data_IF_462976429698
#
_entry.id   IF_462976429698
#
_cell.length_a   1.000
_cell.length_b   1.000
_cell.length_c   1.000
_cell.angle_alpha   90.00
_cell.angle_beta   90.00
_cell.angle_gamma   90.00
#
_symmetry.space_group_name_H-M   'P 1'
#
loop_
_entity.id
_entity.type
_entity.pdbx_description
1 polymer ?
#
# COMPACT_ATOMS: atom_id res chain seq x y z
N UNK A 1 12.82 -20.23 14.50
CA UNK A 1 13.06 -18.82 15.38
C UNK A 1 11.55 -18.84 16.13
N UNK A 2 10.84 -18.08 15.47
CA UNK A 2 8.60 -17.33 15.09
C UNK A 2 8.11 -18.80 15.91
N UNK A 3 8.26 -20.02 15.85
CA UNK A 3 7.94 -20.64 16.82
C UNK A 3 8.78 -21.27 17.98
N UNK A 4 9.83 -21.04 18.14
CA UNK A 4 10.43 -21.47 19.88
C UNK A 4 9.53 -20.13 20.53
N UNK A 5 9.37 -18.54 19.55
CA UNK A 5 9.08 -17.47 20.60
C UNK A 5 7.49 -17.88 20.92
N UNK A 6 6.82 -18.44 20.28
CA UNK A 6 5.66 -18.56 20.06
C UNK A 6 5.87 -19.80 22.01
N UNK A 7 6.15 -20.71 21.32
CA UNK A 7 6.09 -21.67 22.35
C UNK A 7 6.22 -21.00 23.59
N UNK A 8 7.67 -20.51 23.89
CA UNK A 8 7.79 -19.65 24.82
C UNK A 8 6.79 -19.17 25.83
N UNK A 9 6.41 -18.06 24.78
CA UNK A 9 5.08 -17.31 25.08
C UNK A 9 3.74 -17.81 25.58
N UNK A 10 3.94 -19.20 24.83
CA UNK A 10 2.98 -19.64 25.78
C UNK A 10 2.72 -20.85 27.31
N UNK A 11 4.41 -20.85 26.90
CA UNK A 11 4.74 -21.25 28.61
C UNK A 11 4.73 -20.07 30.10
N UNK A 12 5.25 -18.53 29.10
CA UNK A 12 5.07 -17.10 29.86
C UNK A 12 3.75 -17.38 30.41
N UNK A 13 2.58 -17.72 29.49
CA UNK A 13 1.32 -17.22 29.95
C UNK A 13 0.61 -18.27 30.61
N UNK A 14 1.04 -19.35 30.62
CA UNK A 14 0.74 -20.87 31.56
C UNK A 14 0.96 -20.13 32.88
N UNK A 15 1.94 -19.25 33.47
CA UNK A 15 2.68 -19.48 34.81
C UNK A 15 2.53 -17.82 34.95
N UNK A 16 1.09 -17.14 34.35
CA UNK A 16 0.85 -15.78 34.86
C UNK A 16 0.80 -15.68 36.07
N UNK A 17 0.09 -16.76 36.75
CA UNK A 17 -0.56 -16.30 38.23
C UNK A 17 0.74 -16.35 39.32
N UNK A 18 2.04 -16.94 38.38
CA UNK A 18 3.17 -16.66 39.30
C UNK A 18 3.62 -15.24 39.71
N UNK A 19 3.30 -13.83 39.24
CA UNK A 19 3.85 -12.75 39.79
C UNK A 19 4.24 -12.20 38.85
N UNK A 20 4.81 -10.74 38.61
CA UNK A 20 4.94 -10.09 38.10
C UNK A 20 6.90 -9.58 38.39
N UNK A 21 7.41 -11.07 39.06
CA UNK A 21 8.62 -10.66 38.51
C UNK A 21 9.13 -12.33 38.21
N UNK A 22 8.22 -12.69 37.82
CA UNK A 22 8.23 -14.60 36.91
C UNK A 22 8.97 -13.81 35.40
N UNK A 23 9.12 -13.13 34.46
CA UNK A 23 9.65 -12.74 33.63
C UNK A 23 11.03 -12.20 33.85
N UNK A 24 11.01 -11.37 34.95
CA UNK A 24 12.31 -11.15 35.46
C UNK A 24 13.42 -12.05 35.68
N UNK A 25 12.91 -12.95 36.74
CA UNK A 25 13.53 -14.53 37.06
C UNK A 25 14.03 -15.10 36.23
N UNK A 26 12.68 -15.46 34.97
CA UNK A 26 13.22 -16.21 33.56
C UNK A 26 14.14 -15.27 33.12
N UNK A 27 14.06 -14.19 32.61
CA UNK A 27 15.00 -13.20 31.52
C UNK A 27 16.69 -13.64 32.42
N UNK A 28 16.79 -13.57 33.25
CA UNK A 28 18.18 -13.87 34.36
C UNK A 28 18.73 -15.16 34.20
N UNK A 29 17.41 -15.93 34.48
CA UNK A 29 17.50 -17.64 34.75
C UNK A 29 18.13 -18.22 33.09
N UNK A 30 17.92 -17.46 31.66
CA UNK A 30 18.14 -17.81 30.44
C UNK A 30 19.58 -17.68 30.70
N UNK A 31 19.97 -15.65 30.62
CA UNK A 31 21.02 -15.47 30.47
C UNK A 31 22.59 -16.28 31.48
N UNK A 32 22.03 -16.77 32.43
CA UNK A 32 23.04 -17.60 33.63
C UNK A 32 22.83 -18.72 32.85
N UNK A 33 22.20 -19.40 32.30
CA UNK A 33 22.26 -21.36 31.70
C UNK A 33 22.78 -21.23 29.93
N UNK A 34 22.18 -19.73 29.58
CA UNK A 34 22.54 -19.85 27.91
C UNK A 34 23.38 -18.46 27.63
N UNK A 35 24.33 -18.06 28.10
CA UNK A 35 25.14 -16.67 27.93
C UNK A 35 25.19 -16.19 26.86
N UNK A 36 25.26 -17.11 25.55
CA UNK A 36 25.80 -17.16 24.50
C UNK A 36 23.95 -16.25 23.48
N UNK A 37 23.03 -16.70 24.38
CA UNK A 37 22.13 -16.54 23.59
C UNK A 37 21.68 -15.26 23.56
N UNK A 38 20.95 -14.21 22.55
CA UNK A 38 21.04 -13.42 22.74
C UNK A 38 19.21 -13.16 22.41
N UNK A 39 18.60 -12.23 22.65
CA UNK A 39 17.29 -11.83 22.30
C UNK A 39 16.04 -12.73 23.08
N UNK A 40 16.44 -12.23 24.69
CA UNK A 40 15.27 -13.12 25.89
C UNK A 40 15.64 -11.92 26.88
N UNK A 41 15.50 -10.29 26.34
CA UNK A 41 15.44 -9.75 27.33
C UNK A 41 14.08 -9.58 28.16
N UNK A 42 13.71 -9.35 29.26
CA UNK A 42 12.38 -8.96 29.99
C UNK A 42 11.42 -8.26 28.48
N UNK A 43 11.99 -7.23 28.35
CA UNK A 43 10.90 -6.76 27.12
C UNK A 43 10.51 -7.75 26.26
N UNK A 44 11.36 -8.34 25.35
CA UNK A 44 11.10 -9.54 24.14
C UNK A 44 10.51 -10.46 24.85
N UNK A 45 10.72 -11.24 26.00
CA UNK A 45 9.73 -12.15 26.60
C UNK A 45 8.20 -11.72 26.92
N UNK A 46 8.21 -10.56 27.31
CA UNK A 46 6.86 -10.27 27.25
C UNK A 46 6.18 -9.77 25.73
N UNK A 47 6.93 -9.80 24.51
CA UNK A 47 6.62 -9.62 23.49
C UNK A 47 5.99 -11.03 22.88
N UNK A 48 6.95 -12.22 23.13
CA UNK A 48 6.57 -13.12 23.05
C UNK A 48 5.52 -14.38 23.72
N UNK A 49 5.01 -13.52 25.05
CA UNK A 49 3.67 -13.70 25.74
C UNK A 49 3.12 -12.88 24.88
N UNK A 50 3.02 -11.43 24.89
CA UNK A 50 1.58 -11.46 24.08
C UNK A 50 1.02 -12.06 22.40
N UNK A 51 2.67 -12.45 22.00
CA UNK A 51 2.44 -12.71 20.46
C UNK A 51 2.08 -14.06 20.55
N UNK A 52 2.00 -15.22 21.63
CA UNK A 52 1.33 -16.33 21.09
C UNK A 52 -0.06 -16.20 22.27
N UNK A 53 -0.41 -15.11 22.83
CA UNK A 53 -2.00 -14.78 23.46
C UNK A 53 -2.65 -14.10 22.39
N UNK A 54 -1.94 -13.57 21.42
CA UNK A 54 -2.42 -13.12 19.80
C UNK A 54 -2.93 -14.06 19.21
N UNK A 55 -2.19 -15.13 18.95
CA UNK A 55 -1.79 -15.81 17.98
C UNK A 55 -2.22 -17.50 18.78
N UNK A 56 -2.81 -17.71 19.23
CA UNK A 56 -3.06 -19.12 19.97
C UNK A 56 -2.90 -20.14 18.98
N UNK A 57 -3.25 -20.02 17.84
CA UNK A 57 -2.92 -21.53 16.83
C UNK A 57 -1.49 -21.04 16.50
N UNK A 58 -0.74 -22.33 16.77
CA UNK A 58 0.74 -22.69 16.38
C UNK A 58 0.71 -22.90 14.63
N UNK A 59 -0.33 -23.48 13.86
CA UNK A 59 -0.08 -23.88 13.17
C UNK A 59 -0.46 -22.17 12.21
N UNK A 60 -1.19 -21.40 12.15
CA UNK A 60 -1.15 -20.05 11.63
C UNK A 60 0.28 -19.43 11.87
N UNK A 61 0.56 -19.63 13.35
CA UNK A 61 2.20 -19.10 13.27
C UNK A 61 3.66 -19.47 12.36
N UNK A 62 3.02 -20.76 12.14
CA UNK A 62 4.33 -21.33 11.70
C UNK A 62 3.72 -21.21 9.91
N UNK A 63 2.53 -20.85 9.13
CA UNK A 63 2.60 -20.75 8.10
C UNK A 63 2.37 -19.27 7.60
N UNK A 64 1.76 -18.37 8.54
CA UNK A 64 1.35 -17.18 8.30
C UNK A 64 2.69 -16.02 8.53
N UNK A 65 2.47 -16.38 10.31
CA UNK A 65 3.42 -14.98 10.92
C UNK A 65 4.67 -15.47 10.73
N UNK A 66 5.09 -16.53 10.31
CA UNK A 66 6.39 -17.38 10.59
C UNK A 66 7.62 -16.63 8.74
N UNK A 67 6.55 -16.01 8.27
CA UNK A 67 6.90 -15.75 7.21
C UNK A 67 7.16 -14.12 6.61
N UNK A 68 6.98 -13.02 7.80
CA UNK A 68 8.05 -11.99 8.23
C UNK A 68 8.92 -12.41 9.61
N UNK A 69 9.80 -11.20 9.46
CA UNK A 69 10.82 -11.16 10.89
C UNK A 69 10.03 -10.80 11.86
N UNK A 70 10.39 -11.22 13.16
CA UNK A 70 10.15 -10.89 14.65
C UNK A 70 10.03 -9.55 14.46
N UNK A 71 10.56 -8.72 14.34
CA UNK A 71 10.81 -7.51 14.54
C UNK A 71 9.28 -6.69 13.46
N UNK A 72 9.16 -7.13 12.55
CA UNK A 72 7.82 -6.63 11.89
C UNK A 72 6.50 -7.06 12.92
N UNK A 73 6.45 -8.52 13.47
CA UNK A 73 5.54 -8.69 14.16
C UNK A 73 5.40 -8.35 14.91
N UNK A 74 6.88 -7.99 16.04
CA UNK A 74 6.29 -6.85 16.95
C UNK A 74 5.66 -5.31 16.46
N UNK A 75 6.11 -5.28 15.91
CA UNK A 75 5.59 -3.73 15.37
C UNK A 75 4.03 -3.61 14.75
N UNK A 76 3.60 -5.03 13.84
CA UNK A 76 2.03 -5.14 13.82
C UNK A 76 1.52 -5.15 15.32
N UNK A 77 1.65 -6.03 16.09
CA UNK A 77 1.02 -6.35 17.20
C UNK A 77 1.06 -5.04 17.80
N UNK A 78 1.75 -3.69 18.20
CA UNK A 78 2.09 -2.33 18.65
C UNK A 78 1.14 -1.55 18.18
N UNK A 79 1.13 -1.26 16.80
CA UNK A 79 0.64 -0.68 16.04
C UNK A 79 -1.01 -0.75 15.61
N UNK A 80 -1.03 -2.22 15.21
CA UNK A 80 -2.64 -3.18 14.86
C UNK A 80 -3.41 -3.45 16.06
N UNK A 81 -4.82 -2.92 16.09
CA UNK A 81 -5.26 -3.31 17.08
C UNK A 81 -6.63 -4.55 16.53
N UNK A 82 -7.05 -4.46 14.90
CA UNK A 82 -7.89 -5.29 14.72
C UNK A 82 -7.37 -6.85 14.48
N UNK A 83 -7.95 -7.63 14.84
CA UNK A 83 -6.88 -8.94 14.45
C UNK A 83 -6.80 -9.07 12.89
N UNK A 84 -8.05 -9.07 12.06
CA UNK A 84 -8.21 -8.88 10.70
C UNK A 84 -7.33 -8.50 9.92
N UNK A 85 -6.94 -6.63 10.48
CA UNK A 85 -6.04 -6.09 9.98
C UNK A 85 -4.70 -6.73 10.16
N UNK A 86 -4.42 -7.01 10.98
CA UNK A 86 -3.08 -7.93 11.49
C UNK A 86 -2.92 -8.77 10.42
N UNK A 87 -3.54 -9.86 10.22
CA UNK A 87 -3.49 -10.98 9.08
C UNK A 87 -3.00 -9.96 8.22
N UNK A 88 -4.10 -9.36 7.51
CA UNK A 88 -3.95 -8.05 6.35
C UNK A 88 -2.18 -8.26 6.13
N UNK A 89 -1.96 -7.32 7.08
CA UNK A 89 -0.44 -6.64 6.95
C UNK A 89 0.47 -7.22 7.65
N UNK A 90 0.33 -8.55 7.29
CA UNK A 90 1.10 -9.34 7.68
C UNK A 90 1.18 -10.43 6.29
N UNK A 91 -0.12 -10.78 5.58
CA UNK A 91 0.18 -11.49 4.32
C UNK A 91 0.73 -10.48 3.04
N UNK A 92 0.74 -8.86 3.13
CA UNK A 92 0.59 -7.77 2.56
C UNK A 92 2.60 -7.41 2.70
N UNK A 93 2.66 -7.91 3.84
CA UNK A 93 4.73 -8.23 4.32
C UNK A 93 5.29 -8.77 3.54
N UNK A 94 4.43 -10.33 3.47
CA UNK A 94 5.14 -11.28 2.68
C UNK A 94 4.87 -11.15 1.31
N UNK A 95 3.92 -11.16 0.91
CA UNK A 95 4.12 -10.80 -0.24
C UNK A 95 4.50 -10.01 -0.80
N UNK A 96 5.01 -8.63 -0.49
CA UNK A 96 5.91 -7.27 -1.21
C UNK A 96 7.45 -7.27 -0.56
N UNK A 97 7.83 -8.25 -0.09
CA UNK A 97 8.87 -8.22 0.74
C UNK A 97 9.01 -6.76 1.42
N UNK A 98 8.19 -5.84 2.45
CA UNK A 98 8.37 -5.00 2.97
C UNK A 98 9.66 -4.78 4.05
N UNK A 99 10.46 -3.97 4.26
CA UNK A 99 11.29 -3.63 5.19
C UNK A 99 10.21 -2.86 6.65
N UNK A 100 11.34 -2.84 7.39
CA UNK A 100 10.49 -2.79 8.69
C UNK A 100 10.01 -1.29 8.95
N UNK A 101 10.85 -0.35 7.92
CA UNK A 101 10.05 1.31 7.86
C UNK A 101 9.50 1.20 6.61
N UNK A 102 9.15 0.21 6.21
CA UNK A 102 8.22 0.19 4.72
C UNK A 102 7.11 -0.08 5.03
N UNK A 103 6.76 -1.27 5.89
CA UNK A 103 5.82 -1.66 6.93
C UNK A 103 4.99 -0.60 7.79
N UNK A 104 6.06 -0.09 8.77
CA UNK A 104 5.79 1.11 9.62
C UNK A 104 4.67 2.22 8.90
N UNK A 105 5.67 2.57 7.78
CA UNK A 105 4.78 3.82 6.85
C UNK A 105 3.42 3.64 6.35
N UNK A 106 3.28 2.30 6.16
CA UNK A 106 2.23 1.91 5.43
C UNK A 106 0.79 1.47 6.71
N UNK A 107 1.52 1.11 7.70
CA UNK A 107 0.55 1.22 8.81
C UNK A 107 0.06 2.87 9.38
N UNK A 108 0.78 3.30 9.68
CA UNK A 108 0.69 4.95 9.74
C UNK A 108 -0.16 5.64 9.09
N UNK A 109 0.00 5.57 7.68
CA UNK A 109 -0.45 6.08 6.30
C UNK A 109 -2.24 5.11 6.07
N UNK A 110 -2.52 4.33 7.12
CA UNK A 110 -3.68 3.73 7.03
C UNK A 110 -4.07 2.76 5.99
N UNK A 111 -2.99 2.11 5.38
CA UNK A 111 -3.01 1.73 4.20
C UNK A 111 -4.54 0.68 4.00
N UNK A 112 -4.57 -0.06 5.71
CA UNK A 112 -5.83 -1.18 4.93
C UNK A 112 -6.91 -0.37 5.12
N UNK A 113 -7.27 0.99 5.48
CA UNK A 113 -8.38 1.84 5.04
C UNK A 113 -8.79 2.08 4.05
N UNK A 114 -7.39 2.57 3.49
CA UNK A 114 -7.22 3.24 1.73
C UNK A 114 -7.92 1.59 0.78
N UNK A 115 -7.04 0.93 0.80
CA UNK A 115 -6.92 -0.20 -0.04
C UNK A 115 -8.11 -1.05 -0.04
N UNK A 116 -8.60 -1.47 1.24
CA UNK A 116 -9.80 -2.53 1.20
C UNK A 116 -10.69 -1.80 2.10
N UNK A 117 -10.74 -1.01 2.77
CA UNK A 117 -12.07 -0.46 3.32
C UNK A 117 -12.55 0.92 1.71
N UNK A 118 -12.25 1.20 1.36
CA UNK A 118 -12.47 2.58 0.65
C UNK A 118 -13.23 2.64 -0.13
N UNK A 119 -14.36 3.53 -0.43
CA UNK A 119 -14.92 2.72 -1.40
C UNK A 119 -14.87 3.59 -2.56
N UNK A 120 -13.79 3.22 -3.56
CA UNK A 120 -13.33 3.61 -4.83
C UNK A 120 -14.19 3.75 -5.76
N UNK A 121 -14.05 5.11 -6.23
CA UNK A 121 -14.76 5.44 -7.56
C UNK A 121 -14.40 4.82 -8.39
N UNK A 122 -15.09 3.81 -9.21
CA UNK A 122 -14.14 3.22 -10.34
C UNK A 122 -14.96 2.70 -11.79
N UNK A 123 -14.21 2.36 -12.91
CA UNK A 123 -15.30 1.61 -13.36
C UNK A 123 -14.52 0.51 -14.47
N UNK A 124 -13.88 0.16 -13.14
CA UNK A 124 -12.85 -1.23 -13.66
C UNK A 124 -13.81 -2.38 -14.08
N UNK A 125 -14.83 -3.20 -13.44
CA UNK A 125 -15.81 -3.61 -13.57
C UNK A 125 -16.34 -3.89 -14.62
N UNK A 126 -16.86 -2.24 -15.54
CA UNK A 126 -17.39 -2.19 -16.59
C UNK A 126 -16.62 -2.33 -17.82
N UNK A 127 -15.11 -2.40 -17.77
CA UNK A 127 -14.14 -1.89 -18.62
C UNK A 127 -13.20 -2.88 -19.01
N UNK A 128 -12.59 -3.40 -17.90
CA UNK A 128 -11.76 -4.43 -17.61
C UNK A 128 -11.89 -6.01 -17.49
N UNK A 129 -11.93 -7.03 -18.35
CA UNK A 129 -11.64 -8.33 -17.77
C UNK A 129 -11.73 -8.55 -17.00
N UNK A 130 -12.83 -9.95 -16.56
CA UNK A 130 -12.00 -9.90 -14.89
C UNK A 130 -10.95 -11.45 -15.90
N UNK A 131 -9.62 -11.57 -14.76
CA UNK A 131 -9.57 -10.97 -12.50
C UNK A 131 -8.99 -9.82 -13.08
N UNK A 132 -9.01 -8.87 -14.10
CA UNK A 132 -8.03 -7.68 -14.42
C UNK A 132 -8.74 -6.61 -13.63
N UNK A 133 -9.80 -6.48 -13.76
CA UNK A 133 -10.69 -5.24 -12.88
C UNK A 133 -10.43 -5.94 -11.37
N UNK A 134 -10.55 -7.08 -10.98
CA UNK A 134 -10.73 -7.22 -9.10
C UNK A 134 -9.36 -6.99 -8.75
N UNK A 135 -8.38 -7.39 -9.84
CA UNK A 135 -6.76 -7.03 -9.48
C UNK A 135 -6.62 -5.47 -9.47
N UNK A 136 -7.39 -4.52 -10.59
CA UNK A 136 -7.12 -3.54 -10.49
C UNK A 136 -7.53 -2.41 -9.42
N UNK A 137 -9.05 -3.24 -8.93
CA UNK A 137 -9.40 -2.30 -7.58
C UNK A 137 -8.62 -2.88 -6.52
N UNK A 138 -8.39 -4.01 -6.34
CA UNK A 138 -7.75 -4.62 -4.76
C UNK A 138 -5.64 -3.80 -5.19
N UNK A 139 -5.63 -3.48 -6.13
CA UNK A 139 -4.28 -2.81 -6.40
C UNK A 139 -4.19 -1.04 -6.31
N UNK A 140 -4.99 -0.61 -6.49
CA UNK A 140 -5.34 0.65 -6.42
C UNK A 140 -5.58 1.30 -4.79
N UNK A 141 -5.16 2.42 -4.51
CA UNK A 141 -5.52 3.07 -2.81
C UNK A 141 -6.65 4.41 -3.20
N UNK A 142 -7.49 4.04 -2.33
CA UNK A 142 -8.48 5.67 -2.23
C UNK A 142 -8.18 6.39 -0.50
N UNK A 143 -8.01 7.74 -0.53
CA UNK A 143 -7.01 8.30 -1.34
C UNK A 143 -5.53 7.83 -1.16
N UNK A 144 -4.94 8.56 -2.05
CA UNK A 144 -2.77 8.58 -2.13
C UNK A 144 -2.39 9.66 -1.47
N UNK A 145 -0.97 8.71 -0.79
CA UNK A 145 -1.33 9.99 0.32
C UNK A 145 0.50 10.57 -0.28
N UNK A 146 0.59 11.99 -0.33
CA UNK A 146 1.92 12.20 -0.74
C UNK A 146 2.54 13.08 0.10
N UNK A 147 2.18 12.90 1.40
CA UNK A 147 2.95 13.10 2.72
C UNK A 147 4.50 14.19 2.36
N UNK A 148 5.42 13.83 1.49
CA UNK A 148 6.56 13.70 1.43
C UNK A 148 6.78 15.39 0.24
N UNK A 149 5.33 15.67 -0.19
CA UNK A 149 5.41 16.77 -1.37
C UNK A 149 5.25 18.09 -0.53
N UNK A 150 6.10 18.73 -0.37
CA UNK A 150 5.59 19.87 0.68
C UNK A 150 4.08 20.96 -0.04
N UNK A 151 3.04 20.85 -0.05
CA UNK A 151 2.12 21.27 -0.22
C UNK A 151 1.90 22.72 0.04
N UNK A 152 1.80 23.83 -1.27
CA UNK A 152 1.48 25.01 -0.86
C UNK A 152 0.16 25.07 -1.83
N UNK A 153 -0.39 26.43 -1.29
CA UNK A 153 -1.57 26.89 -2.10
C UNK A 153 -1.24 27.40 -3.30
N UNK A 154 -0.73 27.61 -3.57
CA UNK A 154 -0.30 28.05 -5.15
C UNK A 154 0.67 27.59 -6.11
N UNK A 155 0.56 25.91 -5.64
CA UNK A 155 1.29 24.89 -6.95
C UNK A 155 0.91 24.88 -7.87
N UNK A 156 1.59 24.33 -9.11
CA UNK A 156 1.21 24.40 -10.34
C UNK A 156 1.05 23.18 -10.02
N UNK A 157 0.28 22.15 -11.35
CA UNK A 157 0.53 21.11 -11.37
C UNK A 157 2.22 20.51 -12.07
N UNK A 158 2.83 21.53 -12.41
CA UNK A 158 3.93 20.83 -12.85
C UNK A 158 4.70 21.15 -11.66
N UNK A 159 4.46 21.37 -11.05
CA UNK A 159 5.63 21.93 -9.48
C UNK A 159 5.18 20.19 -8.44
N UNK A 160 4.07 19.76 -8.74
CA UNK A 160 3.77 18.98 -7.66
C UNK A 160 4.62 17.70 -9.06
N UNK A 161 4.00 17.64 -10.22
CA UNK A 161 4.84 16.65 -11.18
C UNK A 161 6.21 16.26 -10.79
N UNK A 162 6.56 17.53 -10.17
CA UNK A 162 8.81 17.58 -10.70
C UNK A 162 8.82 16.94 -8.88
N UNK A 163 8.00 17.48 -8.08
CA UNK A 163 8.01 17.18 -7.00
C UNK A 163 8.13 15.62 -6.56
N UNK A 164 7.19 14.68 -7.00
CA UNK A 164 6.90 13.06 -7.30
C UNK A 164 7.63 13.01 -8.03
N UNK A 165 8.88 13.19 -9.16
CA UNK A 165 9.41 12.41 -9.97
C UNK A 165 10.95 12.87 -9.12
N UNK A 166 11.15 13.80 -8.40
CA UNK A 166 11.98 14.07 -7.49
C UNK A 166 12.67 12.81 -5.91
N UNK A 167 11.25 12.82 -5.72
CA UNK A 167 10.95 11.53 -4.60
C UNK A 167 10.09 10.30 -5.48
N UNK A 168 10.58 9.86 -6.95
CA UNK A 168 10.26 8.57 -7.24
C UNK A 168 10.63 7.27 -6.43
N UNK A 169 11.09 7.46 -5.60
CA UNK A 169 11.55 6.01 -4.64
C UNK A 169 10.02 6.02 -3.52
N UNK A 170 9.46 7.33 -3.04
CA UNK A 170 8.14 7.59 -2.57
C UNK A 170 7.36 6.91 -3.22
N UNK A 171 6.87 7.97 -4.38
CA UNK A 171 5.81 7.74 -5.33
C UNK A 171 5.61 6.47 -5.79
N UNK A 172 6.39 5.50 -6.10
CA UNK A 172 6.57 3.96 -6.24
C UNK A 172 6.10 3.52 -4.76
N UNK A 173 6.71 3.69 -3.76
CA UNK A 173 6.11 3.12 -2.69
C UNK A 173 4.70 3.32 -2.50
N UNK A 174 4.20 4.31 -2.43
CA UNK A 174 2.37 4.74 -2.55
C UNK A 174 1.69 4.24 -3.51
N UNK A 175 2.62 4.35 -4.95
CA UNK A 175 1.65 3.73 -6.00
C UNK A 175 1.47 2.13 -5.45
N UNK A 176 2.72 1.28 -4.63
CA UNK A 176 2.77 0.05 -4.48
C UNK A 176 3.11 -1.14 -5.56
N UNK A 177 3.39 -1.96 -5.08
CA UNK A 177 3.50 -3.00 -5.58
C UNK A 177 3.68 -3.27 -7.57
N UNK A 178 4.76 -3.87 -8.10
CA UNK A 178 4.46 -4.00 -9.74
C UNK A 178 4.56 -2.75 -10.88
N UNK A 179 4.54 -1.34 -9.89
CA UNK A 179 4.83 -0.20 -10.74
C UNK A 179 6.06 -0.45 -11.40
N UNK A 180 6.55 0.19 -12.39
CA UNK A 180 7.30 0.61 -13.33
C UNK A 180 7.13 2.01 -13.53
N UNK A 181 8.07 3.18 -13.41
CA UNK A 181 8.00 4.08 -13.79
C UNK A 181 8.62 4.67 -15.64
N UNK A 182 8.19 5.04 -16.22
CA UNK A 182 8.42 4.88 -17.93
C UNK A 182 8.64 6.24 -17.73
N UNK A 183 7.99 7.33 -17.20
CA UNK A 183 8.70 9.14 -17.49
C UNK A 183 7.19 10.05 -17.52
N UNK A 184 8.01 11.31 -17.05
CA UNK A 184 6.75 12.20 -17.29
C UNK A 184 6.93 13.08 -17.94
N UNK A 185 6.08 14.16 -18.36
CA UNK A 185 5.40 15.04 -19.36
C UNK A 185 6.02 14.03 -20.86
N UNK A 186 5.63 12.58 -20.78
CA UNK A 186 5.48 11.27 -21.99
C UNK A 186 5.11 11.83 -23.04
N UNK A 187 5.63 12.27 -24.12
CA UNK A 187 5.23 12.48 -25.52
C UNK A 187 4.59 11.66 -26.06
N UNK A 188 3.57 12.00 -26.61
CA UNK A 188 2.78 11.35 -27.82
C UNK A 188 2.49 12.24 -28.91
N UNK A 189 2.74 11.18 -29.89
CA UNK A 189 2.58 12.20 -31.21
C UNK A 189 1.14 11.32 -32.08
N UNK A 190 0.10 12.11 -32.20
CA UNK A 190 -1.24 11.32 -32.46
C UNK A 190 -1.82 12.31 -33.59
N UNK A 191 -1.77 11.89 -34.87
CA UNK A 191 -2.37 12.56 -35.80
C UNK A 191 -1.79 13.72 -36.68
N UNK A 192 -0.62 13.77 -36.38
CA UNK A 192 0.95 15.07 -36.86
C UNK A 192 0.43 15.65 -35.20
N UNK A 193 -0.33 15.54 -34.16
CA UNK A 193 0.16 16.82 -33.18
C UNK A 193 0.54 15.70 -31.89
N UNK A 194 1.73 16.54 -30.82
CA UNK A 194 2.17 16.48 -29.71
C UNK A 194 1.45 16.48 -28.55
N UNK A 195 1.21 15.49 -27.97
CA UNK A 195 0.44 15.77 -26.17
C UNK A 195 1.40 15.14 -25.47
N UNK A 196 1.43 15.26 -24.21
CA UNK A 196 2.53 14.76 -23.36
C UNK A 196 1.59 14.38 -22.08
N UNK A 197 1.97 13.19 -21.76
CA UNK A 197 0.81 12.54 -20.22
C UNK A 197 1.94 13.20 -19.05
N UNK A 198 1.35 13.48 -18.33
CA UNK A 198 2.05 14.10 -16.98
C UNK A 198 3.15 12.95 -16.31
N UNK A 199 2.53 11.52 -15.96
CA UNK A 199 3.19 10.53 -15.45
C UNK A 199 2.60 9.21 -15.80
N UNK A 200 3.86 8.58 -16.97
CA UNK A 200 3.38 6.92 -17.49
C UNK A 200 4.05 5.81 -16.58
N UNK A 201 3.24 5.03 -16.28
CA UNK A 201 4.01 3.83 -15.54
C UNK A 201 3.42 2.55 -16.28
N UNK A 202 3.93 1.71 -16.05
CA UNK A 202 3.84 0.40 -16.14
C UNK A 202 3.59 -0.45 -15.15
N UNK A 203 2.42 -1.28 -15.00
CA UNK A 203 2.01 -2.33 -14.37
C UNK A 203 2.40 -3.46 -14.03
N UNK A 204 3.83 -4.48 -13.90
CA UNK A 204 3.77 -6.05 -14.08
C UNK A 204 2.91 -6.11 -13.78
N UNK A 205 2.10 -6.41 -12.60
CA UNK A 205 1.11 -7.22 -12.10
C UNK A 205 -0.12 -7.41 -13.04
N UNK A 206 -0.61 -6.62 -13.17
CA UNK A 206 -1.83 -6.12 -14.10
C UNK A 206 -2.12 -5.91 -15.81
N UNK A 207 -0.44 -6.08 -16.01
CA UNK A 207 0.32 -6.04 -17.24
C UNK A 207 -0.25 -4.83 -18.42
N UNK A 208 -0.07 -3.80 -17.67
CA UNK A 208 -1.11 -3.00 -18.51
C UNK A 208 -0.28 -1.15 -18.13
N UNK A 209 -0.64 -0.35 -18.87
CA UNK A 209 0.13 1.27 -19.03
C UNK A 209 -0.78 1.65 -17.83
N UNK A 210 0.03 2.39 -17.12
CA UNK A 210 -0.81 3.12 -15.93
C UNK A 210 -0.66 4.61 -16.16
N UNK A 211 -1.84 6.06 -16.76
CA UNK A 211 -1.60 7.09 -17.11
C UNK A 211 -1.93 7.73 -15.79
N UNK A 212 -1.13 8.82 -15.22
CA UNK A 212 -1.60 9.24 -14.21
C UNK A 212 -1.86 11.01 -14.36
N UNK A 213 -2.62 11.66 -14.47
CA UNK A 213 -2.79 12.92 -14.61
C UNK A 213 -2.88 13.47 -13.18
N UNK A 214 -2.35 14.92 -13.07
CA UNK A 214 -2.42 15.95 -11.80
C UNK A 214 -3.20 16.90 -12.34
N UNK A 215 -4.08 17.21 -11.11
CA UNK A 215 -5.16 18.69 -11.08
C UNK A 215 -5.17 19.18 -9.69
N UNK A 216 -4.40 20.60 -9.90
CA UNK A 216 -4.18 21.31 -8.64
C UNK A 216 -5.30 21.37 -7.84
N UNK A 217 -6.64 21.21 -8.46
CA UNK A 217 -8.07 21.77 -8.42
C UNK A 217 -9.22 21.06 -7.91
N UNK A 218 -10.09 21.13 -7.76
CA UNK A 218 -11.61 20.10 -7.48
C UNK A 218 -11.76 19.45 -9.18
N UNK A 219 -12.05 18.29 -9.12
CA UNK A 219 -12.47 17.24 -10.12
C UNK A 219 -13.71 18.15 -10.86
N UNK A 220 -13.40 17.85 -12.11
CA UNK A 220 -13.82 18.13 -13.80
C UNK A 220 -14.37 17.50 -14.52
N UNK A 221 -15.53 17.32 -15.02
CA UNK A 221 -15.74 16.01 -15.74
C UNK A 221 -14.91 16.37 -17.01
N UNK A 222 -14.23 17.14 -17.64
CA UNK A 222 -13.50 17.28 -18.83
C UNK A 222 -12.39 16.76 -18.38
N UNK A 223 -11.72 16.04 -17.44
CA UNK A 223 -10.16 15.98 -17.03
C UNK A 223 -10.41 14.59 -17.52
N UNK A 224 -11.79 13.44 -16.95
CA UNK A 224 -12.29 12.62 -17.37
C UNK A 224 -11.74 12.49 -18.96
N UNK A 225 -12.50 13.35 -19.49
CA UNK A 225 -12.36 13.21 -21.25
C UNK A 225 -10.94 13.42 -21.77
N UNK A 226 -10.14 14.26 -21.20
CA UNK A 226 -8.69 14.41 -21.61
C UNK A 226 -7.90 13.12 -20.91
N UNK A 227 -8.30 12.02 -20.06
CA UNK A 227 -7.25 10.85 -19.79
C UNK A 227 -7.96 9.68 -20.47
N UNK A 228 -9.30 9.81 -20.68
CA UNK A 228 -9.54 8.56 -21.67
C UNK A 228 -9.21 9.11 -23.37
N UNK A 229 -8.65 10.11 -23.84
CA UNK A 229 -8.07 10.26 -25.24
C UNK A 229 -6.56 10.04 -24.73
N UNK A 230 -5.86 10.21 -24.01
CA UNK A 230 -4.20 9.23 -23.46
C UNK A 230 -4.50 8.49 -23.67
N UNK A 231 -5.47 7.53 -22.89
CA UNK A 231 -6.12 6.17 -22.55
C UNK A 231 -5.75 5.89 -23.91
N UNK A 232 -6.58 5.91 -24.58
CA UNK A 232 -7.00 5.50 -26.17
C UNK A 232 -5.84 5.76 -26.66
N UNK A 233 -4.57 6.52 -26.89
CA UNK A 233 -3.54 6.47 -27.83
C UNK A 233 -2.34 5.88 -26.89
N UNK A 234 -2.29 5.70 -25.69
CA UNK A 234 -1.42 4.76 -25.32
C UNK A 234 -1.93 3.26 -25.72
N UNK A 235 -3.26 3.35 -25.82
CA UNK A 235 -3.81 1.35 -26.31
C UNK A 235 -3.06 1.56 -27.60
N UNK A 236 -3.36 2.54 -28.58
CA UNK A 236 -3.16 2.03 -30.06
C UNK A 236 -1.29 2.46 -30.47
N UNK A 237 -0.53 2.88 -29.46
CA UNK A 237 0.62 3.32 -30.01
C UNK A 237 1.75 2.38 -28.90
N UNK A 238 1.38 2.31 -28.11
CA UNK A 238 2.42 2.00 -27.04
C UNK A 238 2.21 0.52 -26.96
N UNK A 239 1.10 0.37 -26.24
CA UNK A 239 0.04 -1.12 -26.05
C UNK A 239 0.59 -2.15 -26.71
N UNK A 240 1.10 -3.69 -26.51
CA UNK A 240 1.65 -4.56 -26.87
C UNK A 240 0.42 -5.81 -27.22
N UNK A 241 0.31 -6.62 -28.03
CA UNK A 241 -0.94 -7.36 -27.90
C UNK A 241 -0.60 -8.22 -27.09
N UNK A 242 -0.16 -8.73 -25.71
CA UNK A 242 -0.05 -9.30 -24.60
C UNK A 242 -0.64 -8.35 -23.48
N UNK A 243 -0.42 -7.39 -23.47
CA UNK A 243 -0.97 -6.40 -22.39
C UNK A 243 -2.55 -6.14 -22.55
N UNK A 244 -2.69 -5.91 -21.24
CA UNK A 244 -4.18 -5.60 -20.74
C UNK A 244 -4.40 -4.00 -21.08
N UNK A 245 -5.77 -3.56 -21.44
CA UNK A 245 -5.93 -2.14 -21.89
C UNK A 245 -5.36 -1.41 -20.72
N UNK A 246 -5.06 -0.17 -21.20
CA UNK A 246 -4.27 0.76 -20.40
C UNK A 246 -5.23 1.07 -18.83
N UNK A 247 -5.15 1.92 -17.79
CA UNK A 247 -6.12 2.12 -16.98
C UNK A 247 -5.37 3.38 -16.79
N UNK A 248 -6.14 4.23 -16.11
CA UNK A 248 -6.18 5.88 -15.64
C UNK A 248 -5.90 6.22 -14.71
N UNK A 249 -5.61 7.20 -13.69
CA UNK A 249 -5.66 7.55 -12.36
C UNK A 249 -5.22 9.16 -12.22
N UNK A 250 -6.89 9.63 -12.41
CA UNK A 250 -6.94 11.07 -11.95
C UNK A 250 -6.81 11.66 -10.63
N UNK A 251 -5.48 12.29 -10.37
CA UNK A 251 -5.26 12.49 -8.83
C UNK A 251 -5.28 13.87 -8.76
N UNK A 252 -6.59 14.76 -7.87
CA UNK A 252 -6.93 15.85 -7.81
C UNK A 252 -7.32 16.42 -6.32
N UNK A 253 -7.17 17.54 -6.08
CA UNK A 253 -7.45 18.36 -4.33
C UNK A 253 -8.58 17.85 -3.85
N UNK A 254 -9.98 17.74 -4.66
CA UNK A 254 -11.18 17.18 -3.86
C UNK A 254 -11.95 16.61 -4.95
N UNK A 255 -13.15 15.92 -4.41
CA UNK A 255 -13.99 15.43 -5.77
C UNK A 255 -15.46 15.38 -4.85
N UNK A 256 -16.41 15.86 -6.03
CA UNK A 256 -17.82 14.97 -5.92
C UNK A 256 -17.83 13.68 -5.98
N UNK A 257 -18.21 12.71 -5.07
CA UNK A 257 -18.47 11.38 -6.06
C UNK A 257 -19.58 10.87 -7.05
N UNK A 258 -20.82 11.69 -6.65
CA UNK A 258 -21.41 11.77 -7.72
C UNK A 258 -21.12 11.99 -8.98
N UNK A 259 -20.82 13.56 -9.29
CA UNK A 259 -19.91 13.78 -10.56
C UNK A 259 -18.69 12.97 -11.09
N UNK A 260 -18.03 12.11 -9.88
CA UNK A 260 -17.25 11.83 -10.75
C UNK A 260 -17.65 10.39 -11.64
N UNK A 261 -18.48 9.43 -10.38
CA UNK A 261 -19.66 8.83 -10.90
C UNK A 261 -19.72 8.46 -12.46
N UNK A 262 -20.65 9.45 -12.58
CA UNK A 262 -21.49 10.03 -13.40
C UNK A 262 -20.33 10.44 -15.15
N UNK A 263 -18.99 11.29 -14.67
CA UNK A 263 -18.45 11.09 -15.60
C UNK A 263 -17.34 9.80 -16.47
N UNK A 264 -17.40 9.33 -15.38
CA UNK A 264 -16.50 7.89 -15.30
C UNK A 264 -17.25 6.63 -16.28
N UNK A 265 -18.32 6.67 -16.25
CA UNK A 265 -19.30 5.62 -16.80
C UNK A 265 -18.44 5.14 -18.36
N UNK A 266 -18.37 5.21 -19.21
CA UNK A 266 -17.24 5.16 -20.26
C UNK A 266 -15.71 5.07 -19.87
N UNK A 267 -15.48 4.88 -19.14
CA UNK A 267 -13.61 5.49 -19.05
C UNK A 267 -12.74 4.55 -17.97
N UNK A 268 -12.13 4.07 -18.19
CA UNK A 268 -11.16 2.94 -17.15
C UNK A 268 -10.65 3.80 -16.23
N UNK A 269 -11.20 4.63 -15.20
CA UNK A 269 -10.79 5.11 -14.50
C UNK A 269 -10.55 4.80 -12.97
N UNK A 270 -9.93 5.30 -12.29
CA UNK A 270 -9.83 5.39 -10.93
C UNK A 270 -9.67 6.87 -10.85
N UNK A 271 -10.37 7.45 -9.68
CA UNK A 271 -10.42 8.70 -9.21
C UNK A 271 -10.27 8.71 -7.56
N UNK A 272 -8.88 9.64 -7.20
CA UNK A 272 -8.57 9.98 -5.93
C UNK A 272 -8.43 11.11 -5.36
N UNK A 273 -8.56 11.77 -4.61
CA UNK A 273 -8.34 12.84 -3.47
C UNK A 273 -7.15 12.58 -2.74
N UNK A 274 -6.25 14.09 -2.99
CA UNK A 274 -5.03 13.89 -1.76
C UNK A 274 -5.47 13.88 -0.29
N UNK A 275 -4.94 13.44 0.66
CA UNK A 275 -5.48 13.47 1.89
C UNK A 275 -4.87 14.40 2.73
N UNK A 276 -4.28 15.20 2.29
CA UNK A 276 -4.04 16.44 3.14
C UNK A 276 -5.11 17.01 3.18
N UNK A 277 -6.40 17.12 3.02
CA UNK A 277 -6.98 18.25 3.60
C UNK A 277 -7.93 17.45 4.56
N UNK A 278 -7.97 16.54 4.85
CA UNK A 278 -8.80 16.03 6.55
C UNK A 278 -8.35 16.21 7.71
N UNK A 279 -8.14 17.61 8.02
CA UNK A 279 -7.32 18.01 9.14
C UNK A 279 -8.59 18.93 9.85
#
# INVERSE_FOLDING_TARGET
MLLLYHDIGCVINEHKSWGNKFIDNLATDIRIAFPESKGYSVRNLKYMAKFAETYPDRKFVQTVSAQIPWSHNIAILEKVKDPQQRIWYIEKTAENGWSHNVLIHQIESSLYERQVLADKVTNFEHRLPSPQSELAVQTMKDPYVFDFIPFRENMLERDIEQALVRDVTKLLLELGTGFAFLGNQYPLNVGGDDFYIDLLFYNLNLRCYVVIELKTGDFKPEYAGQLNFYLSAVDGILKKEQDNPSIGLLLCKSKNNVVAEYSLKDICLLYTSDAADEG
#
